data_IF_091894693082
#
_entry.id   IF_091894693082
#
_cell.length_a   1.000
_cell.length_b   1.000
_cell.length_c   1.000
_cell.angle_alpha   90.00
_cell.angle_beta   90.00
_cell.angle_gamma   90.00
#
_symmetry.space_group_name_H-M   'P 1'
#
loop_
_entity.id
_entity.type
_entity.pdbx_description
1 polymer ?
#
# COMPACT_ATOMS: atom_id res chain seq x y z
N UNK A 1 3.52 19.56 -26.23
CA UNK A 1 3.75 18.64 -25.67
C UNK A 1 5.05 19.11 -25.07
N UNK A 2 6.06 19.62 -25.76
CA UNK A 2 7.72 20.51 -25.59
C UNK A 2 7.77 21.39 -24.01
N UNK A 3 6.34 22.10 -24.09
CA UNK A 3 6.37 22.81 -22.85
C UNK A 3 5.54 22.27 -21.47
N UNK A 4 4.83 21.14 -21.50
CA UNK A 4 4.82 20.19 -20.38
C UNK A 4 6.13 19.44 -19.88
N UNK A 5 6.67 18.56 -21.28
CA UNK A 5 8.11 17.76 -20.92
C UNK A 5 8.96 18.88 -20.13
N UNK A 6 9.37 20.30 -20.19
CA UNK A 6 10.03 21.28 -19.51
C UNK A 6 9.97 21.40 -17.77
N UNK A 7 7.95 21.22 -17.51
CA UNK A 7 8.31 21.44 -16.50
C UNK A 7 8.10 20.01 -15.58
N UNK A 8 8.01 18.77 -15.99
CA UNK A 8 8.51 17.49 -15.30
C UNK A 8 9.31 17.74 -15.64
N UNK A 9 10.35 17.54 -15.84
CA UNK A 9 12.15 18.17 -16.43
C UNK A 9 12.43 18.95 -14.78
N UNK A 10 12.08 19.97 -14.89
CA UNK A 10 11.99 21.42 -13.84
C UNK A 10 11.44 20.43 -12.35
N UNK A 11 10.75 19.65 -11.82
CA UNK A 11 10.59 19.10 -10.52
C UNK A 11 11.04 17.74 -10.90
N UNK A 12 11.96 17.03 -11.73
CA UNK A 12 12.46 16.14 -11.56
C UNK A 12 14.08 16.65 -10.84
N UNK A 13 14.70 18.05 -11.92
CA UNK A 13 15.75 18.03 -10.97
C UNK A 13 15.44 18.70 -9.95
N UNK A 14 14.47 19.56 -9.57
CA UNK A 14 14.34 20.02 -8.10
C UNK A 14 14.21 18.73 -6.78
N UNK A 15 13.57 18.23 -6.93
CA UNK A 15 13.42 17.07 -6.60
C UNK A 15 14.71 16.27 -6.31
N UNK A 16 15.20 15.75 -7.33
CA UNK A 16 16.68 15.32 -7.30
C UNK A 16 17.37 15.81 -6.54
N UNK A 17 17.60 17.00 -6.88
CA UNK A 17 18.59 18.22 -6.37
C UNK A 17 18.34 18.60 -4.92
N UNK A 18 16.68 18.59 -4.43
CA UNK A 18 16.64 18.39 -3.29
C UNK A 18 16.85 17.71 -1.81
N UNK A 19 16.51 16.25 -2.74
CA UNK A 19 16.80 15.13 -1.85
C UNK A 19 18.03 14.79 -1.62
N UNK A 20 19.24 14.67 -2.78
CA UNK A 20 20.77 14.63 -3.09
C UNK A 20 21.32 15.87 -2.09
N UNK A 21 20.33 16.94 -2.05
CA UNK A 21 21.70 17.75 -1.00
C UNK A 21 21.38 17.52 0.58
N UNK A 22 19.96 17.06 0.94
CA UNK A 22 19.52 16.82 2.12
C UNK A 22 20.32 15.36 2.55
N UNK A 23 20.86 14.06 1.55
CA UNK A 23 21.51 13.32 1.99
C UNK A 23 22.89 13.39 1.93
N UNK A 24 23.39 14.30 1.28
CA UNK A 24 25.04 14.42 1.53
C UNK A 24 24.85 15.85 2.60
N UNK A 25 24.15 16.55 3.25
CA UNK A 25 23.80 16.76 4.01
C UNK A 25 24.18 15.97 5.27
N UNK A 26 23.19 15.19 5.57
CA UNK A 26 23.43 14.15 6.53
C UNK A 26 24.67 13.35 6.41
N UNK A 27 25.16 13.19 5.62
CA UNK A 27 26.54 12.48 5.49
C UNK A 27 27.84 13.05 5.73
N UNK A 28 27.94 14.30 5.46
CA UNK A 28 28.81 15.03 5.55
C UNK A 28 29.08 16.00 6.80
N UNK A 29 27.64 16.20 7.58
CA UNK A 29 27.63 16.53 8.95
C UNK A 29 27.36 15.52 10.06
N UNK A 30 27.20 14.34 9.48
CA UNK A 30 26.46 13.31 10.68
C UNK A 30 25.47 13.81 11.23
N UNK A 31 24.36 14.48 10.68
CA UNK A 31 23.52 15.21 11.14
C UNK A 31 22.21 14.31 10.89
N UNK A 32 21.35 13.80 11.32
CA UNK A 32 20.01 13.34 11.00
C UNK A 32 19.02 14.08 10.09
N UNK A 33 18.61 13.80 8.74
CA UNK A 33 17.30 14.98 8.40
C UNK A 33 16.15 14.99 9.21
N UNK A 34 15.78 13.54 9.66
CA UNK A 34 14.48 13.04 10.13
C UNK A 34 14.98 13.06 12.11
N UNK A 35 14.38 13.81 12.62
CA UNK A 35 14.14 13.46 14.31
C UNK A 35 14.67 12.64 14.42
N UNK A 36 15.15 11.74 15.21
CA UNK A 36 15.49 10.17 15.73
C UNK A 36 15.83 9.69 14.56
N UNK A 37 16.22 10.36 13.53
CA UNK A 37 17.06 9.26 12.83
C UNK A 37 18.06 8.52 12.52
N UNK A 38 18.71 7.05 11.74
CA UNK A 38 19.54 6.70 11.99
C UNK A 38 20.99 7.06 12.09
N UNK A 39 21.89 6.68 13.18
CA UNK A 39 23.56 7.34 12.75
C UNK A 39 23.97 6.84 11.86
N UNK A 40 23.78 5.45 11.56
CA UNK A 40 24.54 5.33 9.81
C UNK A 40 23.55 5.67 8.87
N UNK A 41 24.02 6.07 7.71
CA UNK A 41 23.32 6.31 6.47
C UNK A 41 22.51 5.31 6.21
N UNK A 42 21.34 4.87 5.48
CA UNK A 42 20.48 3.97 5.06
C UNK A 42 21.16 2.47 5.75
N UNK A 43 20.41 2.70 7.39
CA UNK A 43 20.67 1.87 8.18
C UNK A 43 19.57 0.15 8.10
N UNK A 44 18.82 0.53 7.19
CA UNK A 44 18.29 -0.73 6.63
C UNK A 44 18.62 -1.32 5.71
N UNK A 45 19.15 -0.69 4.34
CA UNK A 45 20.14 -1.39 3.29
C UNK A 45 21.00 -2.21 4.57
N UNK A 46 21.64 -1.82 5.39
CA UNK A 46 22.92 -2.10 5.93
C UNK A 46 22.39 -3.57 6.67
N UNK A 47 21.42 -3.59 7.25
CA UNK A 47 20.41 -4.64 7.80
C UNK A 47 20.39 -5.96 6.23
N UNK A 48 20.37 -5.50 5.31
CA UNK A 48 20.41 -6.56 4.09
C UNK A 48 21.29 -6.65 3.71
N UNK A 49 22.78 -6.41 3.65
CA UNK A 49 24.11 -6.51 3.51
C UNK A 49 24.24 -7.71 4.61
N UNK A 50 24.79 -7.21 5.60
CA UNK A 50 25.13 -7.68 7.26
C UNK A 50 24.32 -9.30 7.42
N UNK A 51 22.75 -9.12 6.89
CA UNK A 51 22.43 -10.73 6.65
C UNK A 51 23.07 -11.51 5.33
N UNK A 52 23.24 -10.48 4.59
CA UNK A 52 23.64 -11.48 3.34
C UNK A 52 25.32 -12.03 3.66
N UNK A 53 26.29 -11.59 4.45
CA UNK A 53 27.53 -11.60 4.77
C UNK A 53 26.99 -12.58 5.98
N UNK A 54 25.92 -13.08 6.74
CA UNK A 54 26.14 -13.62 7.69
C UNK A 54 25.89 -15.03 7.20
N UNK A 55 25.08 -15.07 6.11
CA UNK A 55 24.76 -16.53 4.93
C UNK A 55 26.07 -16.90 4.52
N UNK A 56 26.81 -15.94 4.62
CA UNK A 56 28.61 -16.03 3.09
C UNK A 56 29.33 -17.21 4.41
N UNK A 57 29.14 -16.97 5.75
CA UNK A 57 30.09 -17.51 6.79
C UNK A 57 29.47 -18.92 7.16
N UNK A 58 28.06 -19.09 6.84
CA UNK A 58 27.26 -20.19 7.23
C UNK A 58 26.62 -20.50 8.76
N UNK A 59 26.29 -18.93 8.98
CA UNK A 59 26.03 -18.64 10.26
C UNK A 59 23.85 -18.21 9.49
N UNK A 60 22.84 -18.42 10.19
CA UNK A 60 21.96 -18.07 10.28
C UNK A 60 20.87 -16.57 10.73
N UNK A 61 20.41 -15.32 9.56
CA UNK A 61 20.85 -14.22 9.95
C UNK A 61 19.36 -14.02 10.80
N UNK A 62 18.25 -14.91 10.58
CA UNK A 62 17.26 -14.99 11.53
C UNK A 62 17.22 -15.09 12.63
N UNK A 63 18.28 -16.12 13.41
CA UNK A 63 18.60 -16.38 14.49
C UNK A 63 19.30 -15.74 15.33
N UNK A 64 20.22 -14.99 14.63
CA UNK A 64 21.64 -14.78 15.11
C UNK A 64 22.63 -13.77 13.86
N UNK A 65 22.45 -12.38 14.13
CA UNK A 65 22.80 -11.77 13.31
C UNK A 65 24.37 -10.40 13.85
N UNK A 66 25.18 -11.59 14.04
CA UNK A 66 26.33 -10.69 14.50
C UNK A 66 27.36 -9.65 13.68
N UNK A 67 27.13 -10.35 12.50
CA UNK A 67 27.83 -8.68 11.53
C UNK A 67 26.64 -7.35 11.63
N UNK A 68 25.50 -7.49 11.93
CA UNK A 68 24.78 -6.60 12.02
C UNK A 68 25.60 -5.39 12.54
N UNK A 69 26.08 -4.11 12.76
CA UNK A 69 26.32 -3.31 13.62
C UNK A 69 25.00 -2.73 14.65
N UNK A 70 24.13 -3.19 14.92
CA UNK A 70 22.67 -2.67 15.46
C UNK A 70 22.44 -3.94 16.27
N UNK A 71 22.94 -5.30 15.64
CA UNK A 71 23.26 -6.41 16.30
C UNK A 71 21.43 -7.05 16.04
N UNK A 72 20.84 -6.42 15.26
CA UNK A 72 19.56 -6.69 14.60
C UNK A 72 19.76 -8.16 13.65
N UNK A 73 18.55 -9.00 14.72
CA UNK A 73 18.01 -10.16 13.69
C UNK A 73 17.38 -9.91 12.13
N UNK A 74 17.87 -10.42 11.45
CA UNK A 74 17.19 -10.49 9.66
C UNK A 74 15.38 -10.52 10.04
N UNK A 75 14.98 -9.66 9.60
CA UNK A 75 13.55 -9.59 9.41
C UNK A 75 12.72 -9.38 7.80
N UNK A 76 13.36 -9.66 6.57
CA UNK A 76 12.82 -9.39 5.37
C UNK A 76 12.81 -11.16 4.98
N UNK A 77 12.12 -11.35 4.00
CA UNK A 77 11.81 -12.75 3.32
C UNK A 77 13.24 -13.14 2.65
N UNK A 78 13.38 -14.50 2.57
CA UNK A 78 14.97 -15.03 2.17
C UNK A 78 15.49 -14.66 0.47
N UNK A 79 14.16 -13.86 0.25
CA UNK A 79 14.60 -13.92 -1.35
C UNK A 79 15.92 -12.55 -1.60
N UNK A 80 15.62 -11.83 -0.12
CA UNK A 80 16.26 -10.36 -0.16
C UNK A 80 17.77 -11.39 -0.02
N UNK A 81 17.97 -12.44 0.54
CA UNK A 81 19.05 -13.18 0.91
C UNK A 81 19.96 -13.41 -0.45
N UNK A 82 18.90 -13.99 -1.70
CA UNK A 82 19.36 -14.64 -2.61
C UNK A 82 19.34 -13.67 -3.93
N UNK A 83 18.85 -12.43 -3.59
CA UNK A 83 19.27 -11.34 -4.21
C UNK A 83 20.40 -10.71 -4.12
N UNK A 84 20.96 -10.08 -2.58
CA UNK A 84 21.86 -9.94 -2.34
C UNK A 84 23.11 -10.87 -2.73
N UNK A 85 22.90 -11.97 -1.93
CA UNK A 85 23.99 -12.99 -3.07
C UNK A 85 24.52 -13.05 -4.42
N UNK A 86 23.50 -12.92 -5.08
CA UNK A 86 23.14 -12.99 -6.78
C UNK A 86 24.31 -11.92 -7.04
N UNK A 87 24.26 -10.57 -6.86
CA UNK A 87 25.20 -9.72 -6.81
C UNK A 87 26.30 -9.77 -5.86
N UNK A 88 26.59 -10.47 -5.12
CA UNK A 88 27.90 -9.97 -3.96
C UNK A 88 27.24 -9.08 -3.29
N UNK A 89 26.45 -8.12 -2.83
CA UNK A 89 25.93 -7.02 -2.08
C UNK A 89 26.49 -7.37 -0.31
N UNK A 90 27.53 -6.78 -0.50
CA UNK A 90 28.04 -6.46 1.16
C UNK A 90 27.89 -4.70 1.76
N UNK A 91 28.37 -4.72 2.88
CA UNK A 91 28.50 -3.19 3.70
C UNK A 91 29.76 -2.58 2.64
N UNK A 92 30.50 -2.39 1.11
CA UNK A 92 30.87 -1.47 0.54
C UNK A 92 29.73 -1.08 0.20
N UNK A 93 28.48 -1.93 -0.22
CA UNK A 93 28.18 -1.02 -1.52
C UNK A 93 27.28 -0.57 -1.21
N UNK A 94 26.65 -0.54 0.02
CA UNK A 94 25.42 0.18 0.72
C UNK A 94 25.58 1.86 0.32
N UNK A 95 26.73 2.60 0.04
CA UNK A 95 26.30 3.76 -0.17
C UNK A 95 25.71 3.78 -1.56
N UNK A 96 26.18 3.14 -2.72
CA UNK A 96 25.92 3.41 -4.10
C UNK A 96 24.95 2.67 -4.04
N UNK A 97 24.44 1.62 -3.75
CA UNK A 97 22.88 1.00 -3.94
C UNK A 97 21.74 2.47 -2.82
N UNK A 98 21.92 3.04 -1.85
CA UNK A 98 21.05 3.76 -1.21
C UNK A 98 21.13 4.70 -2.43
N UNK A 99 22.16 5.59 -3.08
CA UNK A 99 22.40 6.52 -4.30
C UNK A 99 21.31 6.11 -5.58
N UNK A 100 21.51 4.96 -5.92
CA UNK A 100 20.76 4.49 -6.58
C UNK A 100 19.17 4.63 -6.57
N UNK A 101 18.58 4.28 -5.31
CA UNK A 101 17.53 4.31 -4.74
C UNK A 101 16.67 5.49 -4.97
N UNK A 102 17.63 6.74 -4.34
CA UNK A 102 16.99 8.00 -4.01
C UNK A 102 17.03 7.82 -5.60
N UNK A 103 18.01 8.41 -6.64
CA UNK A 103 17.67 8.57 -8.27
C UNK A 103 16.53 8.09 -8.58
N UNK A 104 16.53 6.26 -8.10
CA UNK A 104 14.97 5.92 -9.06
C UNK A 104 14.29 6.47 -8.53
N UNK A 105 13.77 6.57 -6.98
CA UNK A 105 12.27 7.19 -6.35
C UNK A 105 12.26 8.50 -7.09
N UNK A 106 13.75 9.21 -6.91
CA UNK A 106 13.22 11.40 -7.59
C UNK A 106 12.85 10.95 -9.01
N UNK A 107 13.25 9.37 -9.82
CA UNK A 107 12.94 9.62 -11.03
C UNK A 107 11.60 9.45 -11.43
N UNK A 108 11.29 7.99 -10.74
CA UNK A 108 9.71 7.95 -10.29
C UNK A 108 8.64 8.87 -9.95
N UNK A 109 9.19 9.78 -8.64
CA UNK A 109 8.38 10.75 -8.84
C UNK A 109 8.21 11.87 -9.56
N UNK A 110 8.51 12.35 -11.05
CA UNK A 110 8.72 13.22 -11.77
C UNK A 110 7.74 12.64 -12.48
N UNK A 111 7.57 10.94 -12.84
CA UNK A 111 6.44 10.83 -13.93
C UNK A 111 5.34 10.41 -12.93
N UNK A 112 5.76 9.92 -11.86
CA UNK A 112 3.93 10.37 -10.87
C UNK A 112 3.19 11.72 -11.12
N UNK A 113 4.14 12.73 -11.04
CA UNK A 113 3.15 13.96 -10.57
C UNK A 113 3.20 14.56 -11.81
N UNK A 114 1.91 14.79 -12.89
CA UNK A 114 1.67 15.85 -14.02
C UNK A 114 1.73 17.27 -13.58
N UNK A 115 3.05 17.73 -13.19
CA UNK A 115 2.90 19.18 -12.84
C UNK A 115 2.27 20.38 -14.42
N UNK A 116 1.24 20.79 -14.02
CA UNK A 116 0.64 21.74 -14.88
C UNK A 116 1.22 23.25 -14.26
N UNK A 117 1.10 23.84 -13.26
CA UNK A 117 1.61 24.79 -12.65
C UNK A 117 2.57 25.17 -11.48
N UNK A 118 3.71 25.68 -11.64
CA UNK A 118 4.91 26.01 -10.57
C UNK A 118 4.51 25.75 -9.26
N UNK A 119 3.39 26.58 -8.93
CA UNK A 119 2.58 26.68 -7.63
C UNK A 119 2.48 25.29 -6.97
N UNK A 120 1.87 24.32 -8.36
CA UNK A 120 1.34 22.59 -7.84
C UNK A 120 2.75 21.96 -8.04
N UNK A 121 3.84 22.38 -8.42
CA UNK A 121 4.94 22.06 -8.20
C UNK A 121 5.64 21.85 -6.61
N UNK A 122 5.58 23.08 -6.47
CA UNK A 122 6.00 23.47 -4.83
C UNK A 122 5.43 22.26 -4.20
N UNK A 123 4.12 22.95 -4.41
CA UNK A 123 2.67 21.86 -3.80
C UNK A 123 2.89 20.24 -3.32
N UNK A 124 3.56 19.59 -4.19
CA UNK A 124 4.15 18.14 -4.28
C UNK A 124 5.44 17.87 -3.80
N UNK A 125 6.36 18.88 -4.03
CA UNK A 125 7.87 19.16 -3.52
C UNK A 125 7.93 18.42 -1.67
N UNK A 126 7.11 20.09 -1.44
CA UNK A 126 6.39 19.77 0.28
C UNK A 126 6.10 18.12 0.91
N UNK A 127 5.03 17.57 -0.06
CA UNK A 127 4.84 16.59 -0.16
C UNK A 127 5.99 15.18 0.22
N UNK A 128 7.09 15.69 -1.11
CA UNK A 128 8.04 14.92 -0.98
C UNK A 128 9.19 15.28 -0.32
N UNK A 129 9.38 16.23 0.50
CA UNK A 129 10.25 16.46 1.53
C UNK A 129 9.91 16.48 2.77
N UNK A 130 8.59 15.51 3.02
CA UNK A 130 7.91 15.43 3.95
C UNK A 130 8.51 14.57 4.83
N UNK A 131 8.80 14.20 6.36
CA UNK A 131 9.38 13.42 7.34
C UNK A 131 9.33 11.91 7.04
N UNK A 132 8.32 11.73 6.34
CA UNK A 132 8.05 10.02 6.26
C UNK A 132 8.89 9.61 4.55
N UNK A 133 8.97 10.28 4.16
CA UNK A 133 9.67 10.07 2.65
C UNK A 133 10.95 10.06 3.08
N UNK A 134 11.34 11.46 4.04
CA UNK A 134 12.62 11.55 3.99
C UNK A 134 12.84 10.80 4.94
N UNK A 135 12.73 9.79 6.20
CA UNK A 135 12.91 9.02 6.97
C UNK A 135 12.98 7.84 6.15
N UNK A 136 12.30 7.47 5.21
CA UNK A 136 12.35 6.24 3.84
C UNK A 136 14.17 6.70 3.21
N UNK A 137 14.47 7.36 2.80
CA UNK A 137 15.18 7.57 1.75
C UNK A 137 16.86 7.57 2.71
N UNK A 138 16.55 8.03 4.06
CA UNK A 138 17.64 8.40 5.28
C UNK A 138 18.08 6.60 5.64
N UNK A 139 16.87 6.24 5.78
CA UNK A 139 17.05 4.44 5.94
C UNK A 139 17.51 3.87 5.21
N UNK A 140 17.12 3.90 3.87
CA UNK A 140 17.13 3.16 2.59
C UNK A 140 16.35 2.30 2.98
N UNK A 141 14.85 2.21 3.11
CA UNK A 141 14.21 0.95 3.04
C UNK A 141 14.10 0.15 1.70
N UNK A 142 13.12 -1.18 1.97
CA UNK A 142 13.40 -1.68 0.53
C UNK A 142 12.00 -1.50 0.66
N UNK A 143 11.02 -0.58 1.45
CA UNK A 143 9.73 -0.01 0.79
C UNK A 143 9.69 1.00 -0.32
N UNK A 144 10.89 1.71 -0.76
CA UNK A 144 11.53 2.30 -1.86
C UNK A 144 10.88 1.41 -3.33
N UNK A 145 11.63 0.29 -2.92
CA UNK A 145 11.59 -0.52 -4.34
C UNK A 145 10.18 -0.88 -4.69
N UNK A 146 9.55 -1.44 -3.50
CA UNK A 146 7.89 -1.54 -3.38
C UNK A 146 7.24 -0.69 -3.98
N UNK A 147 7.54 0.90 -3.81
CA UNK A 147 6.81 2.48 -4.17
C UNK A 147 7.11 2.06 -5.36
N UNK A 148 8.13 1.57 -6.04
CA UNK A 148 8.47 2.13 -7.50
C UNK A 148 7.68 0.66 -8.17
N UNK A 149 7.64 -0.64 -7.58
CA UNK A 149 6.99 -1.17 -8.09
C UNK A 149 5.46 -1.25 -8.66
N UNK A 150 5.06 -0.53 -6.88
CA UNK A 150 3.55 -0.26 -7.14
C UNK A 150 3.35 1.11 -8.38
N UNK A 151 3.93 1.94 -8.43
CA UNK A 151 4.22 3.04 -9.46
C UNK A 151 3.80 2.40 -10.76
N UNK A 152 5.22 1.29 -10.95
CA UNK A 152 4.88 0.47 -12.43
C UNK A 152 3.76 0.61 -12.93
N UNK A 153 3.08 -0.57 -11.72
CA UNK A 153 2.02 -1.02 -12.40
C UNK A 153 0.59 -0.18 -12.61
N UNK A 154 0.90 0.89 -11.98
CA UNK A 154 -0.45 1.23 -11.59
C UNK A 154 -0.46 2.74 -11.91
N UNK A 155 0.87 3.24 -12.27
CA UNK A 155 1.06 4.51 -13.35
C UNK A 155 1.84 4.04 -14.70
N UNK A 156 2.94 3.36 -14.87
CA UNK A 156 3.93 3.75 -15.97
C UNK A 156 3.26 2.30 -16.97
N UNK A 157 2.63 1.30 -16.62
CA UNK A 157 2.07 0.07 -17.31
C UNK A 157 0.70 0.58 -17.85
N UNK A 158 0.23 1.17 -17.29
CA UNK A 158 -1.12 1.72 -17.98
C UNK A 158 -0.88 2.37 -19.39
N UNK A 159 0.12 3.65 -18.99
CA UNK A 159 0.63 4.46 -20.10
C UNK A 159 1.77 3.89 -21.20
N UNK A 160 1.80 2.85 -21.00
CA UNK A 160 2.95 2.27 -22.45
C UNK A 160 1.88 2.01 -23.67
N UNK A 161 2.41 2.79 -24.72
CA UNK A 161 1.84 2.31 -25.92
C UNK A 161 2.37 0.95 -26.53
N UNK A 162 1.39 0.49 -27.19
CA UNK A 162 1.61 -0.78 -27.93
C UNK A 162 1.82 -2.13 -27.08
N UNK A 163 1.16 -1.89 -25.38
CA UNK A 163 1.02 -3.17 -24.81
C UNK A 163 -0.46 -3.66 -24.58
N UNK A 164 -1.36 -4.62 -25.27
CA UNK A 164 -2.27 -5.20 -24.96
C UNK A 164 -2.75 -4.88 -23.64
N UNK A 165 -4.39 -5.04 -23.32
CA UNK A 165 -4.75 -4.72 -22.02
C UNK A 165 -4.57 -6.05 -21.31
N UNK A 166 -4.62 -7.25 -22.03
CA UNK A 166 -4.23 -8.68 -21.05
C UNK A 166 -2.94 -9.14 -21.07
N UNK A 167 -2.18 -8.57 -21.83
CA UNK A 167 -0.40 -8.80 -21.31
C UNK A 167 0.05 -7.81 -20.11
N UNK A 168 -0.53 -6.59 -20.39
CA UNK A 168 -0.47 -5.61 -19.16
C UNK A 168 -1.29 -6.36 -17.41
N UNK A 169 -2.52 -6.83 -17.92
CA UNK A 169 -3.28 -7.43 -16.24
C UNK A 169 -2.04 -8.47 -15.58
N UNK A 170 -1.53 -8.94 -16.60
CA UNK A 170 -0.40 -10.54 -16.37
C UNK A 170 0.65 -10.18 -15.81
N UNK A 171 1.02 -8.67 -16.53
CA UNK A 171 2.46 -7.90 -15.90
C UNK A 171 2.03 -7.50 -14.32
N UNK A 172 0.98 -6.52 -14.52
CA UNK A 172 0.44 -5.94 -13.10
C UNK A 172 0.16 -7.20 -12.07
N UNK A 173 0.05 -8.61 -12.30
CA UNK A 173 -0.01 -9.77 -11.72
C UNK A 173 1.11 -10.04 -10.79
N UNK A 174 2.00 -10.54 -12.18
CA UNK A 174 3.36 -10.96 -11.37
C UNK A 174 3.94 -10.01 -10.69
N UNK A 175 4.15 -8.20 -10.96
CA UNK A 175 4.10 -6.86 -10.31
C UNK A 175 3.71 -7.54 -8.91
N UNK A 176 2.35 -7.63 -8.71
CA UNK A 176 2.08 -7.56 -7.46
C UNK A 176 2.93 -9.33 -6.39
N UNK A 177 2.94 -10.16 -7.18
CA UNK A 177 2.93 -11.37 -6.73
C UNK A 177 4.14 -11.15 -6.26
N UNK A 178 5.69 -10.48 -6.79
CA UNK A 178 6.64 -10.05 -7.00
C UNK A 178 7.31 -9.24 -5.57
N UNK A 179 6.32 -8.46 -5.51
CA UNK A 179 5.93 -7.44 -4.35
C UNK A 179 5.29 -7.84 -3.32
N UNK A 180 5.13 -9.41 -2.88
CA UNK A 180 3.85 -9.79 -2.08
C UNK A 180 5.32 -10.60 -1.61
N UNK A 181 6.35 -11.21 -2.09
CA UNK A 181 7.36 -12.18 -1.88
C UNK A 181 8.60 -11.20 -1.61
N UNK A 182 8.81 -10.05 -2.23
CA UNK A 182 9.47 -8.98 -1.25
C UNK A 182 9.46 -8.45 0.03
N UNK A 183 7.64 -8.32 0.15
CA UNK A 183 7.40 -8.07 1.59
C UNK A 183 5.98 -8.76 1.45
N UNK A 184 5.03 -9.04 2.78
CA UNK A 184 4.25 -9.78 2.54
C UNK A 184 2.59 -8.86 2.47
N UNK A 185 3.04 -7.29 2.95
CA UNK A 185 1.83 -6.56 2.72
C UNK A 185 1.55 -5.93 1.28
N UNK A 186 1.78 -5.89 0.42
CA UNK A 186 1.24 -5.74 -1.12
C UNK A 186 0.18 -6.99 -1.49
N UNK A 187 0.25 -7.81 -0.69
CA UNK A 187 -1.19 -8.89 -1.34
C UNK A 187 -2.17 -8.13 -1.30
N UNK A 188 -2.82 -7.13 -0.04
CA UNK A 188 -3.71 -5.96 -0.41
C UNK A 188 -4.00 -5.40 -2.02
N UNK A 189 -3.12 -5.88 -3.01
CA UNK A 189 -3.57 -5.19 -4.03
C UNK A 189 -3.91 -6.01 -4.97
N UNK A 190 -4.32 -7.46 -4.90
CA UNK A 190 -4.61 -8.62 -5.83
C UNK A 190 -5.72 -8.58 -6.08
N UNK A 191 -6.81 -7.38 -5.10
CA UNK A 191 -8.53 -7.37 -5.86
C UNK A 191 -8.15 -6.35 -6.90
N UNK A 192 -7.18 -5.48 -6.53
CA UNK A 192 -7.24 -4.39 -7.63
C UNK A 192 -7.40 -5.09 -9.12
N UNK A 193 -6.49 -6.34 -9.39
CA UNK A 193 -6.87 -7.45 -10.79
C UNK A 193 -8.50 -7.43 -11.49
N UNK A 194 -9.27 -7.16 -10.46
CA UNK A 194 -10.56 -7.44 -10.57
C UNK A 194 -10.95 -5.94 -11.66
N UNK A 195 -10.28 -5.14 -11.83
CA UNK A 195 -10.58 -3.91 -12.17
C UNK A 195 -9.84 -3.32 -13.78
N UNK A 196 -9.35 -4.52 -14.15
CA UNK A 196 -8.52 -4.95 -15.36
C UNK A 196 -9.87 -4.74 -16.15
N UNK A 197 -9.50 -4.33 -17.34
CA UNK A 197 -10.00 -4.25 -18.54
C UNK A 197 -9.75 -5.06 -19.46
N UNK A 198 -9.94 -6.59 -18.98
CA UNK A 198 -10.25 -7.46 -19.16
C UNK A 198 -11.25 -8.60 -19.61
N UNK A 199 -12.03 -9.48 -20.00
CA UNK A 199 -12.45 -10.96 -19.52
C UNK A 199 -12.90 -10.92 -18.26
N UNK A 200 -14.03 -11.36 -17.80
CA UNK A 200 -14.30 -11.89 -16.88
C UNK A 200 -13.17 -13.15 -16.35
N UNK A 201 -13.35 -13.72 -17.68
CA UNK A 201 -12.17 -15.39 -17.66
C UNK A 201 -11.24 -15.11 -16.82
N UNK A 202 -10.19 -14.02 -17.66
CA UNK A 202 -8.66 -13.62 -17.23
C UNK A 202 -8.96 -12.92 -16.03
N UNK A 203 -9.40 -12.13 -15.70
CA UNK A 203 -9.79 -11.56 -14.07
C UNK A 203 -9.79 -12.85 -13.54
N UNK A 204 -10.42 -13.82 -13.48
CA UNK A 204 -9.99 -15.03 -12.12
C UNK A 204 -9.20 -15.86 -12.72
N UNK A 205 -8.64 -16.25 -13.87
CA UNK A 205 -8.13 -16.80 -14.19
C UNK A 205 -6.14 -16.36 -13.40
N UNK A 206 -5.91 -15.06 -13.63
CA UNK A 206 -5.14 -14.35 -13.10
C UNK A 206 -4.65 -14.25 -11.59
N UNK A 207 -6.24 -14.05 -10.88
CA UNK A 207 -6.23 -13.92 -9.31
C UNK A 207 -6.46 -15.36 -8.87
N UNK A 208 -6.19 -16.38 -9.22
CA UNK A 208 -6.72 -17.46 -9.04
C UNK A 208 -5.08 -18.05 -8.99
N UNK A 209 -4.25 -17.55 -10.40
CA UNK A 209 -2.71 -18.40 -10.99
C UNK A 209 -2.11 -17.45 -9.30
N UNK A 210 -2.57 -16.19 -9.02
CA UNK A 210 -1.39 -14.93 -8.76
C UNK A 210 -1.94 -15.69 -6.70
N UNK A 211 -3.41 -15.89 -6.48
CA UNK A 211 -3.41 -16.73 -5.03
C UNK A 211 -2.78 -18.39 -5.16
N UNK A 212 -2.77 -19.05 -6.18
CA UNK A 212 -1.55 -19.76 -5.84
C UNK A 212 -0.08 -19.92 -5.47
N UNK A 213 0.15 -19.03 -6.48
CA UNK A 213 1.82 -18.66 -6.20
C UNK A 213 2.04 -18.12 -5.19
N UNK A 214 1.39 -17.17 -4.30
CA UNK A 214 1.09 -16.47 -3.36
C UNK A 214 0.82 -17.76 -2.23
N UNK A 215 0.46 -18.66 -2.21
CA UNK A 215 -0.20 -19.68 -1.11
C UNK A 215 1.11 -20.46 -1.02
N UNK A 216 1.32 -21.19 -2.04
CA UNK A 216 2.38 -22.10 -2.27
C UNK A 216 4.05 -21.27 -2.00
N UNK A 217 4.07 -19.81 -1.55
CA UNK A 217 4.94 -19.08 -0.94
C UNK A 217 4.66 -19.26 0.16
N UNK A 218 3.82 -18.90 0.84
CA UNK A 218 3.00 -18.89 2.19
C UNK A 218 3.38 -19.97 2.90
N UNK A 219 3.13 -21.63 2.48
CA UNK A 219 3.56 -22.83 2.71
C UNK A 219 5.09 -23.13 3.12
N UNK A 220 5.46 -22.95 1.91
CA UNK A 220 7.14 -23.15 1.55
C UNK A 220 7.74 -22.03 2.81
N UNK A 221 7.62 -21.19 3.05
CA UNK A 221 8.21 -20.33 3.76
C UNK A 221 7.52 -19.91 5.07
N UNK A 222 6.81 -21.14 5.40
CA UNK A 222 5.91 -20.79 6.50
C UNK A 222 6.91 -20.33 7.75
N UNK A 223 7.32 -21.23 8.19
CA UNK A 223 8.87 -21.04 9.48
C UNK A 223 9.47 -19.74 9.48
N UNK A 224 10.31 -19.23 8.34
CA UNK A 224 10.77 -18.11 7.74
C UNK A 224 10.08 -17.24 8.51
N UNK A 225 8.76 -17.52 7.68
CA UNK A 225 7.45 -15.64 7.79
C UNK A 225 7.16 -15.81 9.43
N UNK A 226 7.47 -16.70 10.37
CA UNK A 226 7.35 -16.98 11.75
C UNK A 226 8.59 -16.39 12.33
N UNK A 227 9.88 -16.54 11.99
CA UNK A 227 11.20 -15.94 12.25
C UNK A 227 10.99 -14.41 12.09
N UNK A 228 10.47 -13.24 10.67
CA UNK A 228 10.19 -12.86 10.40
C UNK A 228 9.24 -11.90 10.84
N UNK A 229 8.35 -12.39 11.44
CA UNK A 229 7.19 -11.74 12.12
C UNK A 229 7.52 -11.41 13.77
N UNK A 230 8.41 -12.35 14.27
CA UNK A 230 9.04 -12.52 15.87
C UNK A 230 10.26 -11.10 15.69
N UNK A 231 10.59 -11.11 14.25
CA UNK A 231 12.03 -9.91 14.37
C UNK A 231 11.67 -8.95 13.74
N UNK A 232 10.24 -8.60 13.71
CA UNK A 232 9.32 -7.38 13.21
C UNK A 232 9.55 -6.90 14.27
N UNK A 233 10.58 -5.29 14.11
CA UNK A 233 9.82 -4.39 15.45
C UNK A 233 8.23 -3.88 15.17
N UNK A 234 7.63 -3.65 16.47
CA UNK A 234 6.40 -3.13 16.21
C UNK A 234 6.60 -1.51 16.94
N UNK A 235 7.31 -0.41 15.94
CA UNK A 235 7.17 0.50 16.47
C UNK A 235 5.87 1.45 17.17
N UNK A 236 6.33 2.76 18.33
CA UNK A 236 5.43 3.52 18.70
C UNK A 236 5.75 5.17 18.18
N UNK A 237 7.40 5.05 18.30
CA UNK A 237 7.57 6.10 17.77
C UNK A 237 7.87 6.31 16.37
N UNK A 238 7.65 7.11 15.76
CA UNK A 238 7.67 7.60 14.37
C UNK A 238 6.96 6.38 13.70
N UNK A 239 5.88 6.13 14.29
CA UNK A 239 4.70 5.10 13.66
C UNK A 239 3.35 5.36 13.52
N UNK A 240 2.24 4.68 12.66
CA UNK A 240 1.34 4.23 12.33
C UNK A 240 0.68 2.80 12.38
N UNK A 241 -0.57 2.68 13.50
CA UNK A 241 -1.46 1.99 13.00
C UNK A 241 -2.04 1.52 13.86
N UNK A 242 -3.15 0.49 13.46
CA UNK A 242 -4.20 0.33 14.72
C UNK A 242 -3.81 0.20 16.41
N UNK A 243 -2.95 -0.34 16.55
CA UNK A 243 -2.31 -0.51 18.29
C UNK A 243 -1.34 0.80 18.60
N UNK A 244 -1.13 1.79 17.96
CA UNK A 244 -0.56 3.00 18.30
C UNK A 244 -0.89 4.27 19.00
N UNK A 245 -2.48 3.99 18.99
CA UNK A 245 -3.47 5.12 19.85
C UNK A 245 -3.58 4.16 21.32
N UNK A 246 -4.08 2.87 20.64
CA UNK A 246 -4.26 2.13 22.41
C UNK A 246 -3.63 1.83 22.94
N UNK A 247 -2.48 1.96 22.75
CA UNK A 247 -1.69 1.30 23.94
C UNK A 247 -0.79 2.44 25.26
N UNK A 248 -1.74 3.71 24.90
CA UNK A 248 -1.73 4.78 25.58
C UNK A 248 -2.92 4.61 26.72
N UNK A 249 -4.29 3.68 26.12
CA UNK A 249 -5.28 3.69 27.32
C UNK A 249 -5.61 2.15 28.02
N UNK A 250 -5.23 1.50 27.01
CA UNK A 250 -5.08 0.27 27.17
C UNK A 250 -3.84 -0.82 27.73
N UNK A 251 -4.12 -2.08 28.62
CA UNK A 251 -2.96 -2.94 28.70
C UNK A 251 -2.77 -3.84 27.81
N UNK A 252 -1.28 -4.14 27.75
CA UNK A 252 -1.14 -5.05 26.41
C UNK A 252 -1.86 -5.87 25.67
N UNK A 253 -2.73 -6.82 26.84
CA UNK A 253 -3.41 -7.33 26.52
C UNK A 253 -4.96 -7.58 26.04
N UNK A 254 -5.73 -5.83 26.40
CA UNK A 254 -6.87 -5.48 25.76
C UNK A 254 -6.30 -4.69 24.40
N UNK A 255 -5.36 -3.98 24.50
CA UNK A 255 -5.49 -3.21 23.31
C UNK A 255 -5.05 -3.98 21.50
N UNK A 256 -4.99 -5.27 21.65
CA UNK A 256 -5.74 -6.01 20.31
C UNK A 256 -7.05 -6.39 20.25
N UNK A 257 -7.89 -6.70 21.46
CA UNK A 257 -9.16 -6.48 21.45
C UNK A 257 -9.65 -5.20 20.95
N UNK A 258 -9.89 -4.14 21.53
CA UNK A 258 -10.17 -2.97 21.42
C UNK A 258 -10.37 -2.23 20.09
N UNK A 259 -8.93 -2.43 19.81
CA UNK A 259 -8.42 -1.97 18.65
C UNK A 259 -9.44 -2.68 16.92
N UNK A 260 -9.33 -4.06 17.27
CA UNK A 260 -9.85 -4.89 16.72
C UNK A 260 -11.80 -4.37 16.24
N UNK A 261 -12.06 -4.40 17.71
CA UNK A 261 -13.71 -3.92 18.16
C UNK A 261 -13.85 -2.24 17.05
N UNK A 262 -13.22 -1.71 17.32
CA UNK A 262 -12.99 -0.23 16.17
C UNK A 262 -13.01 -0.39 15.05
N UNK A 263 -11.98 -1.35 14.65
CA UNK A 263 -11.91 -1.44 13.30
C UNK A 263 -12.79 -1.70 12.93
N UNK A 264 -13.89 -3.12 13.21
CA UNK A 264 -14.83 -3.64 13.12
C UNK A 264 -16.56 -2.29 12.77
N UNK A 265 -16.42 -1.90 13.71
CA UNK A 265 -17.19 -0.97 13.92
C UNK A 265 -17.24 0.06 12.61
N UNK A 266 -15.86 1.09 12.50
CA UNK A 266 -15.57 1.29 11.07
C UNK A 266 -16.01 1.05 10.26
N UNK A 267 -15.81 -0.37 10.05
CA UNK A 267 -15.99 -1.23 8.74
C UNK A 267 -17.34 -1.14 8.36
N UNK A 268 -17.99 -1.30 9.50
CA UNK A 268 -19.60 -1.69 9.53
C UNK A 268 -20.37 -0.10 8.95
N UNK A 269 -19.66 0.87 9.87
CA UNK A 269 -19.94 2.20 9.40
C UNK A 269 -19.65 2.89 8.14
N UNK A 270 -19.01 2.46 7.55
CA UNK A 270 -18.37 2.96 6.34
C UNK A 270 -19.23 1.60 5.17
N UNK A 271 -19.72 0.66 5.53
CA UNK A 271 -20.41 -0.53 4.63
C UNK A 271 -22.19 0.52 4.86
N UNK A 272 -22.54 1.18 6.17
CA UNK A 272 -23.98 1.31 6.53
C UNK A 272 -23.93 2.84 5.46
N UNK A 273 -22.76 3.60 5.71
CA UNK A 273 -22.84 4.52 5.11
C UNK A 273 -23.46 4.81 3.76
N UNK A 274 -21.57 3.87 2.77
CA UNK A 274 -21.95 3.36 1.83
C UNK A 274 -23.44 3.27 1.33
N UNK A 275 -24.43 2.09 1.65
CA UNK A 275 -26.19 1.48 1.45
C UNK A 275 -26.85 2.94 1.77
N UNK A 276 -26.66 3.76 2.71
CA UNK A 276 -27.89 4.43 3.08
C UNK A 276 -27.54 5.51 1.88
N UNK A 277 -26.19 6.48 2.04
CA UNK A 277 -25.49 7.36 1.77
C UNK A 277 -25.45 7.58 0.18
N UNK A 278 -26.45 6.83 -0.58
CA UNK A 278 -26.53 7.30 -1.81
C UNK A 278 -26.55 8.53 -2.37
N UNK A 279 -27.45 9.21 -1.92
CA UNK A 279 -27.59 10.72 -2.14
C UNK A 279 -26.48 11.75 -1.81
N UNK A 280 -25.61 11.20 -0.73
CA UNK A 280 -24.51 11.94 -0.36
C UNK A 280 -23.42 12.05 -0.24
N UNK A 281 -23.36 10.91 -0.95
CA UNK A 281 -22.31 10.04 -1.91
C UNK A 281 -22.28 10.72 -2.77
N UNK A 282 -23.21 11.16 -3.92
CA UNK A 282 -23.45 11.77 -5.04
C UNK A 282 -23.67 13.16 -5.13
N UNK A 283 -23.57 14.03 -3.98
CA UNK A 283 -23.38 15.52 -4.01
C UNK A 283 -21.89 15.73 -3.75
N UNK A 284 -21.06 14.24 -2.45
CA UNK A 284 -19.64 14.36 -2.72
C UNK A 284 -18.82 14.10 -3.86
N UNK A 285 -19.51 13.09 -4.64
CA UNK A 285 -18.51 12.72 -5.68
C UNK A 285 -19.03 12.77 -6.89
N UNK A 286 -19.44 13.52 -7.81
CA UNK A 286 -19.84 13.45 -8.72
C UNK A 286 -19.67 12.31 -9.96
N UNK A 287 -20.27 11.44 -10.19
CA UNK A 287 -19.64 10.40 -10.82
C UNK A 287 -19.80 10.23 -12.31
N UNK A 288 -19.47 11.58 -12.91
CA UNK A 288 -19.31 11.96 -14.41
C UNK A 288 -18.03 12.26 -14.95
N UNK A 289 -16.96 11.85 -14.09
CA UNK A 289 -15.95 12.49 -14.32
C UNK A 289 -14.36 11.53 -14.80
N UNK A 290 -13.62 12.57 -15.91
CA UNK A 290 -12.69 11.73 -16.29
C UNK A 290 -10.86 11.16 -16.11
N UNK A 291 -10.89 10.93 -14.48
CA UNK A 291 -10.11 10.72 -14.45
C UNK A 291 -9.51 9.02 -13.96
N UNK A 292 -9.87 8.60 -15.00
CA UNK A 292 -9.51 7.11 -14.80
C UNK A 292 -7.77 6.82 -14.86
N UNK A 293 -7.08 7.52 -15.22
CA UNK A 293 -5.59 8.07 -14.88
C UNK A 293 -4.87 7.98 -13.43
N UNK A 294 -5.89 8.61 -12.54
CA UNK A 294 -5.32 8.37 -11.19
C UNK A 294 -5.96 8.03 -9.84
N UNK A 295 -6.77 7.08 -10.77
CA UNK A 295 -7.80 6.63 -9.73
C UNK A 295 -7.00 5.01 -9.30
N UNK A 296 -6.59 4.29 -10.20
CA UNK A 296 -5.13 2.94 -9.76
C UNK A 296 -4.41 3.51 -8.95
N UNK A 297 -3.95 4.49 -9.13
CA UNK A 297 -2.32 4.76 -7.88
C UNK A 297 -3.41 4.84 -6.45
N UNK A 298 -4.73 5.99 -7.09
CA UNK A 298 -5.07 6.30 -5.53
C UNK A 298 -5.63 4.70 -4.96
N UNK A 299 -5.93 3.92 -5.47
CA UNK A 299 -6.94 3.01 -4.54
C UNK A 299 -5.33 2.18 -3.99
N UNK A 300 -4.53 1.62 -4.88
CA UNK A 300 -3.23 1.42 -4.08
C UNK A 300 -2.26 2.07 -3.15
N UNK A 301 -2.24 3.00 -3.11
CA UNK A 301 -1.75 4.03 -2.05
C UNK A 301 -2.65 3.43 -0.99
N UNK A 302 -4.33 3.84 -1.03
CA UNK A 302 -5.07 3.92 -0.15
C UNK A 302 -5.25 2.16 0.80
N UNK A 303 -5.31 1.49 -0.51
CA UNK A 303 -5.08 -0.23 -0.06
C UNK A 303 -4.10 -0.79 0.97
N UNK A 304 -2.96 -0.09 0.39
CA UNK A 304 -1.55 -0.28 1.56
C UNK A 304 -2.02 0.31 3.11
N UNK A 305 -2.12 1.46 2.78
CA UNK A 305 -1.79 2.41 3.99
C UNK A 305 -3.25 1.83 4.47
N UNK A 306 -4.69 1.53 4.40
CA UNK A 306 -5.53 0.80 5.25
C UNK A 306 -4.87 -0.79 5.83
N UNK A 307 -4.12 -1.41 4.75
CA UNK A 307 -3.53 -2.39 5.11
C UNK A 307 -2.75 -2.76 6.11
N UNK A 308 -1.48 -2.05 6.15
CA UNK A 308 -0.56 -1.84 6.67
C UNK A 308 -0.79 -1.08 8.04
N UNK A 309 -2.20 -0.20 8.64
CA UNK A 309 -2.86 0.06 9.56
C UNK A 309 -3.62 -0.56 10.30
N UNK A 310 -4.27 -2.05 9.80
CA UNK A 310 -5.06 -2.84 10.43
C UNK A 310 -4.18 -4.23 10.64
N UNK A 311 -2.82 -4.17 10.18
CA UNK A 311 -2.28 -5.67 10.37
C UNK A 311 -1.23 -5.08 11.69
N UNK A 312 -1.12 -4.22 11.85
CA UNK A 312 -0.44 -3.58 13.49
C UNK A 312 0.20 -2.35 13.15
N UNK A 313 1.40 -1.87 13.71
CA UNK A 313 2.43 -1.13 14.26
C UNK A 313 3.48 -0.98 12.89
N UNK A 314 3.48 0.49 12.29
CA UNK A 314 4.75 0.38 11.22
C UNK A 314 5.03 1.68 11.04
N UNK A 315 6.65 1.92 11.26
CA UNK A 315 7.21 2.87 10.99
C UNK A 315 6.56 4.01 9.79
N UNK A 316 6.45 5.14 10.06
CA UNK A 316 5.63 6.49 9.73
C UNK A 316 6.33 6.24 8.05
N UNK A 317 7.71 6.30 7.79
CA UNK A 317 8.07 5.83 6.45
C UNK A 317 7.54 5.50 5.33
N UNK A 318 6.82 4.06 5.53
CA UNK A 318 5.28 3.55 4.97
C UNK A 318 4.10 4.35 4.05
N UNK A 319 4.13 5.50 5.07
CA UNK A 319 3.36 7.03 4.41
C UNK A 319 3.78 7.18 2.88
N UNK A 320 4.87 7.14 2.67
CA UNK A 320 5.03 7.59 1.06
C UNK A 320 4.21 6.80 0.08
N UNK A 321 3.51 5.45 0.49
CA UNK A 321 2.52 4.82 -0.46
C UNK A 321 1.03 6.32 -0.69
N UNK A 322 0.98 6.57 0.05
CA UNK A 322 -0.05 7.98 0.28
C UNK A 322 0.22 8.86 -0.65
N UNK A 323 1.43 8.80 -1.63
CA UNK A 323 2.26 9.70 -2.60
C UNK A 323 1.13 9.63 -3.68
N UNK A 324 1.20 8.37 -3.58
CA UNK A 324 0.12 7.77 -4.78
C UNK A 324 -1.33 8.22 -5.34
N UNK A 325 -2.00 8.48 -3.77
CA UNK A 325 -3.49 9.32 -3.94
C UNK A 325 -3.40 11.11 -3.86
N UNK A 326 -1.73 11.57 -3.95
CA UNK A 326 -2.58 12.78 -4.45
C UNK A 326 -2.83 13.33 -5.96
N UNK A 327 -2.45 12.66 -7.22
CA UNK A 327 -2.68 13.05 -8.24
C UNK A 327 -4.29 13.12 -8.39
N UNK A 328 -4.87 11.98 -7.57
CA UNK A 328 -6.31 11.66 -7.77
C UNK A 328 -6.76 12.98 -6.64
N UNK A 329 -6.51 12.89 -5.90
CA UNK A 329 -7.22 13.95 -4.91
C UNK A 329 -7.11 15.46 -5.04
N UNK A 330 -6.37 15.79 -5.61
CA UNK A 330 -5.79 17.11 -6.09
C UNK A 330 -6.58 17.72 -7.34
N UNK A 331 -6.40 16.08 -8.08
CA UNK A 331 -7.35 16.59 -9.88
C UNK A 331 -8.97 16.60 -8.86
N UNK A 332 -9.28 15.94 -8.37
CA UNK A 332 -10.68 16.27 -7.52
C UNK A 332 -10.97 17.76 -6.83
N UNK A 333 -9.84 18.14 -6.42
CA UNK A 333 -9.99 19.70 -5.68
C UNK A 333 -9.97 20.55 -6.25
N UNK A 334 -9.07 20.48 -7.54
CA UNK A 334 -9.47 21.02 -8.74
C UNK A 334 -10.66 21.57 -9.59
N UNK A 335 -11.21 20.20 -9.68
CA UNK A 335 -12.85 20.26 -10.72
C UNK A 335 -13.47 20.65 -9.69
N UNK A 336 -13.51 20.67 -8.25
CA UNK A 336 -14.77 21.10 -7.59
C UNK A 336 -14.43 22.94 -7.23
N UNK A 337 -12.93 23.55 -7.50
CA UNK A 337 -13.23 24.52 -7.35
C UNK A 337 -13.27 25.43 -8.88
N UNK A 338 -13.38 25.01 -9.82
CA UNK A 338 -13.29 25.23 -11.13
C UNK A 338 -14.32 25.58 -12.20
N UNK A 339 -15.65 24.77 -11.55
CA UNK A 339 -17.01 24.81 -11.93
C UNK A 339 -18.18 24.35 -11.83
N UNK A 340 -19.20 25.58 -11.38
CA UNK A 340 -20.78 25.46 -11.35
C UNK A 340 -21.45 24.25 -10.64
N UNK A 341 -21.90 24.21 -9.46
CA UNK A 341 -22.97 24.06 -8.76
C UNK A 341 -22.50 22.97 -7.86
N UNK A 342 -21.21 23.22 -7.54
CA UNK A 342 -20.66 22.41 -5.55
C UNK A 342 -21.09 23.49 -4.87
N UNK A 343 -22.08 22.30 -4.40
CA UNK A 343 -22.98 22.94 -2.84
C UNK A 343 -21.43 23.45 -2.02
N UNK A 344 -21.27 23.99 -1.41
CA UNK A 344 -19.48 24.49 -0.14
C UNK A 344 -19.31 23.51 0.33
N UNK A 345 -20.33 22.81 0.54
CA UNK A 345 -19.85 21.64 1.48
C UNK A 345 -18.84 20.42 1.02
N UNK A 346 -18.81 20.30 -0.36
CA UNK A 346 -18.09 18.86 -1.42
C UNK A 346 -16.60 19.86 -1.40
N UNK A 347 -16.27 21.12 -1.44
CA UNK A 347 -15.13 22.02 -1.44
C UNK A 347 -14.29 21.95 0.06
N UNK A 348 -15.00 22.01 1.08
CA UNK A 348 -14.44 22.00 2.19
C UNK A 348 -14.31 20.39 2.87
N UNK A 349 -14.89 19.32 1.86
CA UNK A 349 -14.71 18.02 2.29
C UNK A 349 -13.38 17.22 1.72
N UNK A 350 -12.96 18.02 0.34
CA UNK A 350 -11.76 17.74 -0.34
C UNK A 350 -10.55 18.58 0.29
N UNK A 351 -10.74 19.57 0.70
CA UNK A 351 -10.08 20.39 1.45
C UNK A 351 -9.66 19.78 2.73
N UNK A 352 -10.37 19.16 3.51
CA UNK A 352 -10.27 18.70 4.77
C UNK A 352 -9.78 17.39 4.41
N UNK A 353 -10.17 16.31 3.52
CA UNK A 353 -8.73 15.27 2.89
C UNK A 353 -7.68 15.56 2.87
N UNK A 354 -7.33 16.85 1.95
CA UNK A 354 -6.17 17.16 1.58
C UNK A 354 -5.32 17.87 2.69
N UNK A 355 -6.05 18.67 3.57
CA UNK A 355 -5.49 18.95 4.70
C UNK A 355 -5.33 17.56 5.51
N UNK A 356 -6.07 16.82 6.37
CA UNK A 356 -6.02 15.67 6.66
C UNK A 356 -4.95 14.41 6.63
N UNK A 357 -4.93 14.38 5.12
CA UNK A 357 -3.30 13.84 4.57
C UNK A 357 -2.41 14.86 5.09
N UNK A 358 -1.86 16.46 4.94
CA UNK A 358 -0.95 16.61 5.25
C UNK A 358 -0.64 17.08 6.56
N UNK A 359 -1.87 16.96 7.47
CA UNK A 359 -1.82 17.18 8.83
C UNK A 359 -1.55 15.61 9.10
N UNK A 360 -1.64 14.34 8.32
CA UNK A 360 -1.16 13.32 9.09
C UNK A 360 0.33 12.74 8.31
N UNK A 361 0.59 13.39 7.64
CA UNK A 361 1.78 13.37 6.49
C UNK A 361 3.12 13.99 7.62
N UNK A 362 2.78 14.89 7.61
CA UNK A 362 3.32 15.92 8.69
C UNK A 362 3.10 16.07 10.07
N UNK A 363 2.00 15.50 10.84
CA UNK A 363 1.92 15.44 12.33
C UNK A 363 2.69 14.43 13.06
N UNK A 364 2.48 13.25 12.00
CA UNK A 364 3.51 12.10 12.17
C UNK A 364 5.40 12.19 12.68
N UNK A 365 5.45 12.92 11.91
CA UNK A 365 6.57 13.38 11.46
C UNK A 365 7.65 14.53 11.94
N UNK A 366 6.71 15.82 11.85
CA UNK A 366 7.50 16.88 12.69
C UNK A 366 6.94 17.06 13.96
N UNK A 367 5.62 16.79 14.59
CA UNK A 367 5.34 16.92 15.19
C UNK A 367 5.14 15.90 16.56
N UNK A 368 6.16 14.49 16.83
CA UNK A 368 6.35 14.09 17.98
C UNK A 368 6.87 14.99 19.31
N UNK A 369 6.94 16.19 18.62
CA UNK A 369 7.42 16.81 20.02
C UNK A 369 6.49 17.87 20.46
N UNK A 370 5.42 17.58 20.06
CA UNK A 370 4.12 18.97 21.00
C UNK A 370 2.68 18.06 21.23
N UNK A 371 3.13 16.85 21.79
CA UNK A 371 1.97 15.83 22.46
C UNK A 371 1.45 14.93 21.31
N UNK A 372 1.49 13.94 21.87
CA UNK A 372 1.38 12.18 20.84
C UNK A 372 0.14 12.19 20.31
N UNK A 373 -0.87 12.71 20.95
CA UNK A 373 -2.30 11.87 21.18
C UNK A 373 -3.37 12.60 19.32
N UNK A 374 -3.21 14.01 18.94
CA UNK A 374 -3.13 14.26 18.05
C UNK A 374 -3.38 14.28 16.75
N UNK A 375 -2.69 13.26 16.32
CA UNK A 375 -2.02 12.50 14.99
C UNK A 375 -2.42 11.28 15.16
N UNK A 376 -2.44 10.28 16.00
CA UNK A 376 -2.70 9.13 16.08
C UNK A 376 -4.25 8.91 15.71
N UNK A 377 -4.87 10.14 16.44
CA UNK A 377 -6.48 10.15 15.94
C UNK A 377 -6.19 10.56 14.43
N UNK A 378 -5.31 11.60 13.95
CA UNK A 378 -5.93 11.90 12.36
C UNK A 378 -5.69 10.22 11.41
N UNK A 379 -4.47 9.91 11.82
CA UNK A 379 -4.32 8.20 11.55
C UNK A 379 -5.64 7.50 11.05
N UNK A 380 -6.05 7.17 12.15
CA UNK A 380 -7.77 6.58 12.28
C UNK A 380 -8.38 6.93 11.51
N UNK A 381 -9.11 8.35 11.72
CA UNK A 381 -9.67 9.07 10.84
C UNK A 381 -9.12 8.93 9.34
N UNK A 382 -7.83 9.15 8.69
CA UNK A 382 -7.64 8.68 7.49
C UNK A 382 -7.94 7.43 7.31
N UNK A 383 -8.08 6.16 8.12
CA UNK A 383 -8.13 5.03 7.58
C UNK A 383 -9.48 5.06 6.98
N UNK A 384 -10.68 5.75 7.91
CA UNK A 384 -11.90 5.68 7.76
C UNK A 384 -12.15 6.13 6.24
N UNK A 385 -11.89 7.87 6.50
CA UNK A 385 -11.86 8.26 5.08
C UNK A 385 -11.34 7.88 4.03
N UNK A 386 -10.42 7.11 3.51
CA UNK A 386 -9.75 6.82 2.86
C UNK A 386 -10.36 5.28 2.52
N UNK A 387 -10.77 4.57 3.32
CA UNK A 387 -11.69 3.34 3.05
C UNK A 387 -13.05 3.30 2.28
N UNK A 388 -13.84 5.06 3.05
CA UNK A 388 -15.01 5.50 2.24
C UNK A 388 -14.63 5.99 0.51
N UNK A 389 -13.47 6.77 0.37
CA UNK A 389 -13.81 7.20 -1.16
C UNK A 389 -12.83 6.01 -1.89
N UNK A 390 -12.30 4.86 -1.27
CA UNK A 390 -11.87 3.88 -2.12
C UNK A 390 -13.45 3.02 -2.52
N UNK A 391 -14.21 2.82 -1.81
CA UNK A 391 -15.48 2.21 -1.61
C UNK A 391 -16.44 2.95 -3.14
N UNK A 392 -16.44 4.43 -2.80
CA UNK A 392 -16.88 5.23 -3.51
C UNK A 392 -16.31 5.25 -4.86
N UNK A 393 -14.79 5.46 -5.22
CA UNK A 393 -14.08 5.05 -6.41
C UNK A 393 -14.39 3.98 -7.49
N UNK A 394 -15.01 2.70 -6.66
CA UNK A 394 -15.54 1.45 -6.91
C UNK A 394 -16.72 1.44 -7.52
N UNK A 395 -17.23 2.72 -7.41
CA UNK A 395 -19.32 2.95 -7.71
C UNK A 395 -19.49 2.72 -8.79
N UNK A 396 -18.46 3.39 -9.51
CA UNK A 396 -19.11 3.42 -11.09
C UNK A 396 -18.73 1.93 -11.78
N UNK A 397 -18.11 1.48 -11.35
CA UNK A 397 -17.81 -0.01 -12.03
C UNK A 397 -19.27 -1.09 -11.36
N UNK A 398 -19.93 -0.84 -10.76
CA UNK A 398 -21.30 -1.77 -10.08
C UNK A 398 -22.40 -0.71 -11.18
N UNK A 399 -22.38 0.26 -12.06
CA UNK A 399 -23.30 0.46 -12.27
C UNK A 399 -24.02 -0.46 -13.78
N UNK A 400 -25.75 -0.76 -13.13
CA UNK A 400 -26.09 -1.40 -13.88
C UNK A 400 -25.98 -1.35 -15.48
N UNK A 401 -25.71 -2.37 -16.33
CA UNK A 401 -25.73 -2.95 -17.83
C UNK A 401 -27.24 -3.32 -17.77
N UNK A 402 -28.62 -2.71 -18.65
CA UNK A 402 -29.69 -3.29 -18.97
C UNK A 402 -30.30 -4.42 -18.28
N UNK A 403 -30.66 -3.62 -17.16
CA UNK A 403 -31.62 -4.32 -16.38
C UNK A 403 -31.40 -5.82 -15.33
N UNK A 404 -30.52 -5.86 -15.84
CA UNK A 404 -30.06 -7.40 -14.75
C UNK A 404 -28.98 -7.28 -14.26
N UNK A 405 -28.89 -7.64 -12.73
CA UNK A 405 -27.68 -7.21 -11.89
C UNK A 405 -26.91 -8.46 -12.31
N UNK A 406 -25.95 -7.98 -13.60
CA UNK A 406 -24.92 -9.40 -13.49
C UNK A 406 -23.67 -9.00 -12.12
N UNK A 407 -23.27 -10.52 -11.51
CA UNK A 407 -22.79 -10.44 -10.79
C UNK A 407 -21.35 -9.80 -10.33
N UNK A 408 -22.08 -8.68 -10.56
CA UNK A 408 -20.80 -7.39 -10.11
C UNK A 408 -20.55 -7.00 -8.84
N UNK A 409 -20.91 -7.88 -7.67
CA UNK A 409 -20.90 -7.95 -5.98
C UNK A 409 -19.88 -8.71 -5.54
N UNK A 410 -19.09 -9.71 -6.11
CA UNK A 410 -18.82 -10.29 -6.06
C UNK A 410 -16.79 -9.50 -5.85
N UNK A 411 -16.34 -8.81 -6.12
CA UNK A 411 -14.97 -7.68 -5.93
C UNK A 411 -15.36 -7.67 -4.95
N UNK A 412 -16.41 -6.81 -4.38
CA UNK A 412 -16.39 -6.05 -3.10
C UNK A 412 -16.32 -6.84 -1.96
N UNK A 413 -17.21 -8.42 -2.21
CA UNK A 413 -17.25 -9.54 -1.42
C UNK A 413 -16.01 -10.06 -1.11
N UNK A 414 -14.99 -10.13 -2.00
CA UNK A 414 -14.02 -10.15 -2.27
C UNK A 414 -12.84 -9.81 -1.55
N UNK A 415 -13.05 -8.48 -1.82
CA UNK A 415 -12.29 -7.42 -0.88
C UNK A 415 -12.44 -7.55 0.49
N UNK A 416 -13.52 -7.53 1.06
CA UNK A 416 -13.97 -7.40 2.73
C UNK A 416 -13.92 -8.83 3.01
N UNK A 417 -13.75 -10.22 2.36
CA UNK A 417 -13.74 -11.60 3.09
C UNK A 417 -12.06 -11.63 2.71
N UNK A 418 -11.51 -10.90 1.90
CA UNK A 418 -10.00 -10.73 2.04
C UNK A 418 -9.53 -10.04 3.27
N UNK A 419 -10.07 -9.09 3.64
CA UNK A 419 -9.63 -7.96 4.81
C UNK A 419 -10.03 -9.50 6.09
N UNK A 420 -11.21 -9.82 6.25
CA UNK A 420 -11.49 -10.71 6.73
C UNK A 420 -10.32 -11.79 7.59
N UNK A 421 -10.10 -12.62 6.33
CA UNK A 421 -8.78 -13.80 6.55
C UNK A 421 -7.49 -12.90 6.32
N UNK A 422 -6.99 -11.95 6.36
CA UNK A 422 -5.88 -10.90 6.57
C UNK A 422 -6.05 -10.72 8.89
N UNK A 423 -7.43 -10.88 8.87
CA UNK A 423 -7.52 -9.94 10.22
C UNK A 423 -7.25 -11.62 11.30
N UNK A 424 -7.49 -12.50 10.11
CA UNK A 424 -7.78 -13.83 10.88
C UNK A 424 -6.40 -14.17 11.39
N UNK A 425 -5.52 -14.16 9.92
CA UNK A 425 -3.81 -14.06 10.46
C UNK A 425 -3.24 -14.44 10.82
N UNK A 426 -3.51 -12.76 11.35
CA UNK A 426 -2.63 -11.47 12.27
C UNK A 426 -3.06 -11.88 13.69
N UNK A 427 -4.32 -12.57 13.77
CA UNK A 427 -5.03 -13.05 15.29
C UNK A 427 -4.27 -14.19 15.79
N UNK A 428 -3.22 -14.88 15.04
CA UNK A 428 -2.31 -16.15 15.33
C UNK A 428 -1.32 -15.61 16.44
N UNK A 429 -0.91 -14.37 16.47
CA UNK A 429 -0.28 -13.71 17.77
C UNK A 429 -0.70 -14.54 19.12
N UNK A 430 -1.80 -15.06 19.54
CA UNK A 430 -2.93 -14.86 20.74
C UNK A 430 -2.89 -16.58 21.23
N UNK A 431 -1.77 -16.46 21.78
CA UNK A 431 -1.94 -18.67 22.19
C UNK A 431 -3.57 -19.39 22.72
N UNK A 432 -2.90 -20.45 22.28
CA UNK A 432 -3.40 -21.66 22.32
C UNK A 432 -4.92 -22.03 22.54
N UNK A 433 -5.57 -20.95 23.21
CA UNK A 433 -7.06 -21.34 24.06
C UNK A 433 -8.04 -20.96 23.08
N UNK A 434 -7.79 -20.84 21.40
CA UNK A 434 -8.72 -19.88 20.25
C UNK A 434 -8.72 -21.27 19.39
N UNK A 435 -8.31 -22.48 19.20
CA UNK A 435 -7.72 -23.16 17.99
C UNK A 435 -8.91 -23.66 18.00
N UNK A 436 -10.05 -23.87 18.79
CA UNK A 436 -11.20 -24.73 18.61
C UNK A 436 -12.10 -23.94 17.93
N UNK A 437 -12.46 -22.48 18.16
CA UNK A 437 -12.89 -21.69 17.13
C UNK A 437 -12.65 -21.24 15.91
N UNK A 438 -11.54 -21.07 15.89
CA UNK A 438 -10.90 -20.61 14.54
C UNK A 438 -10.84 -21.96 13.58
N UNK A 439 -10.98 -23.27 13.86
CA UNK A 439 -10.76 -24.36 13.04
C UNK A 439 -12.31 -24.18 12.45
N UNK A 440 -13.25 -23.89 12.98
CA UNK A 440 -14.60 -23.80 12.78
C UNK A 440 -14.71 -22.56 11.90
N UNK A 441 -14.49 -21.49 12.55
CA UNK A 441 -14.55 -20.27 11.13
C UNK A 441 -13.70 -20.77 9.97
N UNK A 442 -12.10 -21.15 10.32
CA UNK A 442 -11.26 -21.33 9.07
C UNK A 442 -12.15 -22.56 7.94
N UNK A 443 -12.81 -23.40 8.63
CA UNK A 443 -13.25 -24.50 7.56
C UNK A 443 -14.68 -24.15 7.24
N UNK A 444 -15.34 -23.08 8.20
CA UNK A 444 -16.46 -22.31 7.05
C UNK A 444 -16.11 -21.26 6.22
N UNK A 445 -14.75 -20.84 6.25
CA UNK A 445 -13.93 -19.59 4.87
C UNK A 445 -13.89 -20.42 3.94
N UNK A 446 -13.05 -21.75 4.04
CA UNK A 446 -12.11 -22.62 3.20
C UNK A 446 -13.31 -23.43 2.53
N UNK A 447 -14.72 -23.47 3.51
CA UNK A 447 -15.57 -24.12 2.87
C UNK A 447 -16.67 -23.66 1.69
N UNK A 448 -16.67 -22.13 1.90
CA UNK A 448 -16.70 -20.67 1.24
C UNK A 448 -16.29 -20.25 0.73
N UNK A 449 -14.80 -20.48 0.57
CA UNK A 449 -13.89 -20.36 -0.73
C UNK A 449 -14.01 -21.94 -1.46
N UNK A 450 -14.20 -22.76 -1.05
CA UNK A 450 -14.58 -24.32 -2.24
C UNK A 450 -15.97 -24.08 -2.42
N UNK A 451 -16.94 -23.21 -2.16
CA UNK A 451 -18.42 -23.10 -2.54
C UNK A 451 -17.85 -22.49 -3.63
N UNK A 452 -17.41 -21.25 -3.32
CA UNK A 452 -16.77 -20.45 -4.52
C UNK A 452 -16.44 -20.95 -5.69
N UNK A 453 -15.43 -21.75 -5.78
CA UNK A 453 -14.84 -22.62 -6.65
C UNK A 453 -15.47 -23.70 -7.38
N UNK A 454 -16.46 -24.61 -7.11
CA UNK A 454 -17.02 -24.93 -7.24
C UNK A 454 -18.14 -24.48 -8.12
N UNK A 455 -18.99 -23.21 -7.38
CA UNK A 455 -19.85 -22.41 -8.34
C UNK A 455 -19.21 -21.67 -9.46
N UNK A 456 -17.76 -21.50 -9.57
CA UNK A 456 -17.14 -21.13 -10.27
C UNK A 456 -17.33 -21.86 -11.42
N UNK A 457 -16.80 -23.03 -11.73
CA UNK A 457 -16.12 -24.22 -12.06
C UNK A 457 -17.57 -25.01 -12.46
N UNK A 458 -18.69 -24.80 -12.24
CA UNK A 458 -19.96 -25.03 -12.43
C UNK A 458 -20.36 -24.00 -13.44
N UNK A 459 -20.12 -23.18 -12.92
CA UNK A 459 -20.85 -21.29 -13.97
C UNK A 459 -19.87 -21.73 -15.48
N UNK A 460 -18.29 -21.96 -15.36
CA UNK A 460 -17.55 -22.21 -16.83
C UNK A 460 -17.90 -23.41 -17.37
N UNK A 461 -18.42 -24.74 -16.66
CA UNK A 461 -18.81 -25.75 -17.65
C UNK A 461 -20.34 -25.45 -18.31
N UNK A 462 -21.41 -24.76 -17.63
CA UNK A 462 -22.30 -24.33 -17.88
C UNK A 462 -22.58 -23.59 -19.29
N UNK A 463 -21.40 -22.94 -19.61
CA UNK A 463 -21.72 -21.49 -20.64
C UNK A 463 -20.92 -22.60 -22.21
N UNK A 464 -20.56 -23.55 -22.10
CA UNK A 464 -20.19 -24.33 -23.21
C UNK A 464 -21.81 -25.13 -23.54
N UNK A 465 -22.80 -25.08 -23.36
CA UNK A 465 -24.03 -25.60 -23.20
C UNK A 465 -24.71 -25.32 -25.05
N UNK A 466 -24.78 -23.36 -25.09
CA UNK A 466 -25.72 -23.17 -26.13
C UNK A 466 -25.05 -22.92 -27.53
N UNK A 467 -25.02 -24.07 -27.92
CA UNK A 467 -24.73 -23.30 -29.88
C UNK A 467 -25.68 -22.42 -30.03
N UNK A 468 -25.23 -21.28 -31.07
CA UNK A 468 -25.94 -20.43 -31.68
C UNK A 468 -26.89 -21.18 -32.92
N UNK A 469 -28.00 -21.10 -32.66
CA UNK A 469 -28.85 -21.64 -33.41
C UNK A 469 -28.81 -20.90 -35.00
N UNK A 470 -28.65 -21.24 -35.91
CA UNK A 470 -28.86 -20.86 -37.53
C UNK A 470 -30.20 -20.75 -37.41
N UNK A 471 -30.43 -19.28 -37.67
CA UNK A 471 -31.22 -18.75 -38.43
C UNK A 471 -31.11 -17.54 -39.13
#
# INVERSE_FOLDING_TARGET
MKRIESKQAWLAVMVLGALLALMLFQIVFKVNVVYKGMAFPFGDLVGISSASECVRVGLNPYLENSIDPFGREFNYPAIWLSLADLVNFDGKDVMLVGWILIILFSLSIAFLFKVKRFKQGLFYLAFILSPPVLLLLERGNSDIILFLLVALMTVYLPRLCGIPPLMNTYIAAGIIVLATFLKLYPLVLLPLLILEPVSLRHRMTVLLVSGILVAGYLIDSFDIITLITQNTPQPLIMAYGKNVLMEKFFSDGTIPLVSNALILVAVIGVIVMSLKGKRFIHTLFPTEQPFQEAILPYMAGALIFAGTFVLGNNYIYRLVFLLLTLPYLLNQLAYFTAGQKASRFSSENALLVSSLLLMGIYGTGVFDFFSDETWRIVDWCMVGLLLVLLLLSLYPYFKKENSKWSVQWLPCITILQFWMVLLQFYGYRMGEFFISWYAVMGLASWGLLLTFFVAVIHFLTHQRGTSPARH
#
